data_IF_465796872568
#
_entry.id   IF_465796872568
#
_cell.length_a   1.000
_cell.length_b   1.000
_cell.length_c   1.000
_cell.angle_alpha   90.00
_cell.angle_beta   90.00
_cell.angle_gamma   90.00
#
_symmetry.space_group_name_H-M   'P 1'
#
loop_
_entity.id
_entity.type
_entity.pdbx_description
1 polymer ?
#
# COMPACT_ATOMS: atom_id res chain seq x y z
N UNK A 1 28.08 -27.35 -36.86
CA UNK A 1 26.52 -26.95 -37.24
C UNK A 1 26.22 -28.38 -35.82
N UNK A 2 26.10 -27.30 -34.51
CA UNK A 2 25.87 -27.68 -33.14
C UNK A 2 24.66 -28.56 -33.95
N UNK A 3 24.45 -30.10 -32.95
CA UNK A 3 23.54 -30.76 -32.72
C UNK A 3 22.55 -30.83 -31.83
N UNK A 4 21.58 -29.92 -31.91
CA UNK A 4 20.45 -29.27 -31.44
C UNK A 4 19.83 -30.77 -30.46
N UNK A 5 20.11 -31.62 -29.83
CA UNK A 5 19.28 -32.55 -29.43
C UNK A 5 18.14 -32.02 -28.32
N UNK A 6 17.29 -31.22 -28.99
CA UNK A 6 15.89 -30.95 -27.94
C UNK A 6 14.89 -32.47 -27.82
N UNK A 7 14.87 -33.04 -27.14
CA UNK A 7 13.58 -33.85 -26.92
C UNK A 7 12.23 -33.54 -26.28
N UNK A 8 11.29 -33.68 -27.65
CA UNK A 8 10.10 -32.66 -26.98
C UNK A 8 9.09 -33.95 -26.89
N UNK A 9 7.92 -33.97 -25.48
CA UNK A 9 7.02 -34.96 -25.03
C UNK A 9 5.92 -34.25 -24.87
N UNK A 10 5.12 -34.86 -25.47
CA UNK A 10 3.64 -34.53 -26.29
C UNK A 10 2.46 -35.05 -25.10
N UNK A 11 3.39 -35.39 -23.79
CA UNK A 11 2.44 -36.01 -22.21
C UNK A 11 2.58 -35.07 -21.44
N UNK A 12 3.42 -33.96 -22.14
CA UNK A 12 3.90 -33.02 -20.74
C UNK A 12 2.37 -31.97 -20.62
N UNK A 13 2.37 -31.61 -19.50
CA UNK A 13 1.20 -30.11 -19.46
C UNK A 13 1.76 -28.88 -20.00
N UNK A 14 2.78 -28.52 -21.04
CA UNK A 14 3.70 -27.47 -20.95
C UNK A 14 3.41 -27.82 -22.52
N UNK A 15 2.95 -27.01 -23.55
CA UNK A 15 2.90 -26.51 -24.85
C UNK A 15 4.45 -26.56 -25.86
N UNK A 16 4.77 -27.08 -26.93
CA UNK A 16 5.79 -27.52 -27.64
C UNK A 16 6.28 -26.35 -27.77
N UNK A 17 6.26 -25.35 -27.93
CA UNK A 17 6.68 -24.00 -28.14
C UNK A 17 7.43 -23.56 -26.57
N UNK A 18 7.17 -23.90 -25.54
CA UNK A 18 7.69 -23.53 -24.29
C UNK A 18 8.64 -24.77 -23.96
N UNK A 19 8.11 -25.49 -24.71
CA UNK A 19 9.64 -26.69 -24.65
C UNK A 19 10.76 -26.47 -25.13
N UNK A 20 10.53 -26.05 -26.34
CA UNK A 20 11.54 -25.59 -27.48
C UNK A 20 12.15 -23.98 -26.42
N UNK A 21 11.72 -23.25 -26.27
CA UNK A 21 11.79 -21.86 -25.47
C UNK A 21 12.81 -22.24 -24.13
N UNK A 22 12.28 -22.85 -23.73
CA UNK A 22 12.54 -23.77 -22.01
C UNK A 22 14.27 -23.95 -22.42
N UNK A 23 14.38 -24.97 -23.06
CA UNK A 23 15.75 -25.63 -23.74
C UNK A 23 16.85 -24.70 -24.12
N UNK A 24 16.20 -23.74 -25.51
CA UNK A 24 17.43 -22.97 -25.49
C UNK A 24 17.78 -22.16 -24.91
N UNK A 25 17.39 -21.52 -24.38
CA UNK A 25 17.18 -20.77 -23.23
C UNK A 25 18.08 -21.12 -21.75
N UNK A 26 17.87 -22.34 -21.76
CA UNK A 26 18.67 -23.15 -20.80
C UNK A 26 20.15 -23.60 -21.42
N UNK A 27 20.62 -23.64 -22.47
CA UNK A 27 21.73 -24.36 -22.68
C UNK A 27 22.17 -22.46 -23.29
N UNK A 28 21.24 -21.73 -23.54
CA UNK A 28 22.41 -20.07 -24.02
C UNK A 28 22.59 -19.95 -22.28
N UNK A 29 22.06 -20.15 -21.02
CA UNK A 29 22.37 -20.27 -19.74
C UNK A 29 23.81 -20.97 -19.05
N UNK A 30 23.58 -21.89 -19.51
CA UNK A 30 24.69 -22.98 -19.29
C UNK A 30 26.15 -22.91 -19.90
N UNK A 31 26.07 -21.87 -21.25
CA UNK A 31 26.76 -21.32 -21.48
C UNK A 31 27.12 -22.71 -22.88
N UNK A 32 26.15 -23.88 -23.34
CA UNK A 32 26.15 -24.67 -24.48
C UNK A 32 26.58 -23.65 -25.30
N UNK A 33 25.47 -22.88 -25.66
CA UNK A 33 25.76 -22.11 -26.85
C UNK A 33 26.08 -20.77 -26.59
N UNK A 34 27.16 -20.69 -27.69
CA UNK A 34 27.91 -19.48 -27.00
C UNK A 34 27.16 -18.09 -27.42
N UNK A 35 27.79 -17.04 -27.00
CA UNK A 35 27.47 -15.34 -27.50
C UNK A 35 28.13 -15.32 -28.89
N UNK A 36 26.89 -14.58 -29.97
CA UNK A 36 27.36 -14.50 -31.14
C UNK A 36 27.41 -15.82 -32.10
N UNK A 37 27.19 -17.07 -31.42
CA UNK A 37 26.89 -18.16 -32.15
C UNK A 37 25.23 -18.07 -32.83
N UNK A 38 25.17 -18.86 -34.15
CA UNK A 38 23.92 -18.52 -34.78
C UNK A 38 23.37 -19.74 -34.81
N UNK A 39 21.95 -19.50 -34.10
CA UNK A 39 21.01 -20.22 -34.13
C UNK A 39 20.54 -21.08 -35.30
N UNK A 40 20.07 -22.26 -35.38
CA UNK A 40 19.22 -22.94 -37.06
C UNK A 40 17.97 -21.62 -37.64
N UNK A 41 17.80 -21.95 -38.44
CA UNK A 41 16.01 -20.78 -38.67
C UNK A 41 15.16 -21.53 -38.34
N UNK A 42 14.46 -21.12 -37.98
CA UNK A 42 13.05 -21.32 -37.73
C UNK A 42 12.04 -22.62 -38.74
N UNK A 43 12.55 -22.65 -39.45
CA UNK A 43 12.06 -23.59 -41.09
C UNK A 43 13.10 -24.93 -40.76
N UNK A 44 14.36 -24.99 -40.83
CA UNK A 44 15.25 -25.61 -40.45
C UNK A 44 14.88 -26.91 -38.90
N UNK A 45 14.57 -25.33 -37.97
CA UNK A 45 14.53 -26.66 -36.46
C UNK A 45 12.88 -26.88 -36.55
N UNK A 46 11.94 -26.45 -37.29
CA UNK A 46 10.76 -26.99 -37.14
C UNK A 46 10.72 -28.42 -38.07
N UNK A 47 11.12 -28.71 -39.32
CA UNK A 47 11.57 -29.59 -40.06
C UNK A 47 12.72 -30.55 -39.24
N UNK A 48 13.86 -30.51 -38.24
CA UNK A 48 14.20 -31.03 -37.70
C UNK A 48 13.71 -31.92 -36.73
N UNK A 49 12.57 -30.56 -35.48
CA UNK A 49 11.87 -31.71 -34.58
C UNK A 49 10.18 -32.17 -35.26
N UNK A 50 10.33 -32.39 -36.38
CA UNK A 50 9.11 -32.72 -36.78
C UNK A 50 7.95 -32.11 -36.37
N UNK A 51 7.66 -30.54 -35.84
CA UNK A 51 6.67 -29.41 -35.27
C UNK A 51 6.47 -28.78 -36.71
N UNK A 52 5.64 -27.66 -36.26
CA UNK A 52 4.67 -26.57 -37.16
C UNK A 52 5.87 -25.44 -37.01
N UNK A 53 6.23 -24.73 -38.19
CA UNK A 53 7.05 -23.44 -37.95
C UNK A 53 6.31 -22.54 -37.13
N UNK A 54 5.01 -22.45 -37.30
CA UNK A 54 4.99 -21.16 -36.05
C UNK A 54 4.98 -21.99 -34.85
N UNK A 55 5.13 -23.07 -34.37
CA UNK A 55 5.70 -23.11 -32.73
C UNK A 55 7.04 -23.02 -32.45
N UNK A 56 8.32 -23.01 -33.78
CA UNK A 56 9.59 -22.67 -33.61
C UNK A 56 9.20 -20.74 -33.47
N UNK A 57 8.85 -20.59 -34.35
CA UNK A 57 8.74 -19.05 -34.35
C UNK A 57 8.07 -18.25 -33.07
N UNK A 58 7.33 -18.83 -32.53
CA UNK A 58 6.82 -18.52 -31.12
C UNK A 58 8.01 -18.71 -29.67
N UNK A 59 8.79 -19.36 -30.23
CA UNK A 59 9.84 -19.76 -29.00
C UNK A 59 10.97 -18.79 -29.73
N UNK A 60 11.32 -18.76 -30.79
CA UNK A 60 11.93 -17.60 -31.20
C UNK A 60 11.56 -16.44 -30.55
N UNK A 61 10.26 -15.73 -30.89
CA UNK A 61 10.23 -14.63 -30.37
C UNK A 61 9.60 -13.98 -28.76
N UNK A 62 10.17 -15.46 -28.30
CA UNK A 62 9.54 -15.30 -26.88
C UNK A 62 11.37 -15.15 -26.63
N UNK A 63 12.29 -15.65 -27.04
CA UNK A 63 13.33 -15.58 -26.82
C UNK A 63 14.41 -13.97 -27.64
N UNK A 64 13.70 -13.59 -28.25
CA UNK A 64 13.80 -12.50 -28.79
C UNK A 64 13.29 -11.04 -27.82
N UNK A 65 12.32 -11.25 -27.32
CA UNK A 65 11.41 -10.60 -26.48
C UNK A 65 12.18 -10.51 -24.77
N UNK A 66 12.83 -11.44 -24.58
CA UNK A 66 13.77 -11.36 -23.49
C UNK A 66 14.82 -11.16 -23.62
N UNK A 67 15.14 -11.28 -24.85
CA UNK A 67 17.06 -10.79 -25.36
C UNK A 67 18.06 -11.52 -25.10
N UNK A 68 17.44 -12.93 -24.57
CA UNK A 68 18.89 -14.33 -25.45
C UNK A 68 19.30 -14.47 -26.87
N UNK A 69 18.24 -13.99 -27.52
CA UNK A 69 19.00 -13.77 -29.16
C UNK A 69 18.49 -12.54 -29.64
N UNK A 70 19.16 -12.28 -30.67
CA UNK A 70 18.90 -10.94 -31.74
C UNK A 70 18.66 -11.72 -33.16
N UNK A 71 17.40 -10.88 -34.04
CA UNK A 71 17.59 -11.09 -35.40
C UNK A 71 17.98 -10.26 -36.49
N UNK A 72 19.20 -10.65 -36.70
CA UNK A 72 20.32 -10.01 -38.09
C UNK A 72 19.61 -10.10 -39.16
N UNK A 73 19.34 -8.90 -40.07
CA UNK A 73 18.43 -8.74 -41.25
C UNK A 73 19.98 -9.57 -41.95
N UNK A 74 18.68 -10.80 -42.83
CA UNK A 74 19.40 -11.44 -43.86
C UNK A 74 19.97 -12.60 -43.44
N UNK A 75 20.60 -12.74 -41.83
CA UNK A 75 21.58 -14.08 -41.70
C UNK A 75 20.86 -14.39 -40.57
N UNK A 76 19.92 -14.14 -40.01
CA UNK A 76 19.43 -15.31 -39.48
C UNK A 76 19.23 -15.11 -37.57
N UNK A 77 19.23 -15.54 -36.62
CA UNK A 77 19.29 -15.70 -35.35
C UNK A 77 20.59 -15.41 -34.57
N UNK A 78 20.90 -14.61 -33.89
CA UNK A 78 22.13 -15.34 -32.97
C UNK A 78 21.80 -15.05 -31.51
N UNK A 79 22.59 -15.76 -31.00
CA UNK A 79 23.00 -15.52 -29.33
C UNK A 79 23.08 -14.48 -28.70
N UNK A 80 22.38 -13.59 -27.81
CA UNK A 80 22.83 -12.41 -27.59
C UNK A 80 24.32 -12.68 -26.35
N UNK A 81 25.15 -11.64 -26.33
CA UNK A 81 26.28 -11.07 -24.78
C UNK A 81 25.75 -10.98 -23.71
N UNK A 82 25.61 -12.45 -22.73
CA UNK A 82 24.23 -11.67 -21.25
C UNK A 82 26.27 -11.51 -20.43
N UNK A 83 25.95 -9.97 -20.72
CA UNK A 83 27.20 -9.84 -19.92
C UNK A 83 26.52 -9.53 -18.54
N UNK A 84 27.45 -9.78 -17.43
CA UNK A 84 27.01 -9.82 -15.78
C UNK A 84 25.49 -10.38 -15.45
N UNK A 85 24.43 -10.51 -16.05
CA UNK A 85 22.98 -11.07 -15.44
C UNK A 85 23.14 -12.31 -14.72
N UNK A 86 24.18 -13.25 -14.98
CA UNK A 86 23.88 -14.65 -14.53
C UNK A 86 25.10 -15.11 -13.55
N UNK A 87 25.84 -13.78 -13.22
CA UNK A 87 26.77 -13.98 -11.91
C UNK A 87 25.94 -14.06 -10.18
N UNK A 88 24.18 -13.99 -10.64
CA UNK A 88 23.96 -14.74 -9.68
C UNK A 88 23.88 -16.11 -9.44
N UNK A 89 24.98 -16.76 -8.88
CA UNK A 89 24.93 -18.07 -8.51
C UNK A 89 23.61 -18.14 -7.72
N UNK A 90 22.78 -18.82 -8.41
CA UNK A 90 21.91 -19.47 -7.62
C UNK A 90 22.54 -20.17 -6.82
N UNK A 91 22.58 -20.06 -5.89
CA UNK A 91 23.05 -20.41 -4.13
C UNK A 91 21.58 -21.19 -4.77
N UNK A 92 21.41 -22.43 -4.99
CA UNK A 92 20.09 -22.86 -4.76
C UNK A 92 20.12 -23.49 -3.16
N UNK A 93 20.13 -22.07 -2.41
CA UNK A 93 19.68 -22.33 -1.21
C UNK A 93 18.38 -22.90 -1.71
N UNK A 94 17.92 -24.17 -1.51
CA UNK A 94 16.54 -23.93 -1.01
C UNK A 94 15.85 -23.31 -0.52
N UNK A 95 15.00 -22.38 -0.73
CA UNK A 95 14.20 -21.53 -0.29
C UNK A 95 13.75 -22.33 0.78
N UNK A 96 14.06 -21.89 2.13
CA UNK A 96 13.74 -23.20 2.89
C UNK A 96 12.36 -22.82 3.53
N UNK A 97 12.33 -24.63 2.89
CA UNK A 97 10.70 -24.43 2.89
C UNK A 97 9.95 -23.96 4.05
N UNK A 98 9.13 -22.70 3.77
CA UNK A 98 8.81 -22.07 4.77
C UNK A 98 8.81 -23.50 6.32
N UNK A 99 9.56 -23.71 7.32
CA UNK A 99 9.15 -24.52 8.66
C UNK A 99 7.66 -24.54 8.60
N UNK A 100 6.96 -25.45 8.06
CA UNK A 100 5.69 -25.82 7.68
C UNK A 100 5.35 -24.62 8.96
N UNK A 101 4.35 -23.58 8.63
CA UNK A 101 3.87 -22.87 9.71
C UNK A 101 2.84 -23.60 10.06
N UNK A 102 2.90 -24.38 11.60
CA UNK A 102 2.10 -24.88 12.23
C UNK A 102 0.90 -23.97 12.67
N UNK A 103 -0.24 -23.58 12.57
CA UNK A 103 -0.90 -23.26 12.66
C UNK A 103 -1.57 -23.40 14.15
N UNK A 104 -1.25 -24.91 14.12
CA UNK A 104 -1.71 -25.37 15.70
C UNK A 104 -0.47 -25.65 16.65
N UNK A 105 0.78 -24.62 16.80
CA UNK A 105 1.88 -25.27 17.02
C UNK A 105 1.59 -23.93 18.81
N UNK A 106 0.73 -23.09 18.17
CA UNK A 106 0.58 -21.44 18.63
C UNK A 106 -0.68 -21.61 19.64
N UNK A 107 -1.78 -22.04 19.12
CA UNK A 107 -2.90 -22.40 19.45
C UNK A 107 -3.21 -23.54 20.85
N UNK A 108 -2.45 -23.46 21.13
CA UNK A 108 -2.83 -24.74 22.85
C UNK A 108 -2.65 -24.27 24.12
N UNK A 109 -2.39 -22.63 23.99
CA UNK A 109 -2.69 -22.21 25.15
C UNK A 109 -3.90 -21.04 25.00
N UNK A 110 -4.40 -20.89 23.93
CA UNK A 110 -5.01 -19.55 23.41
C UNK A 110 -6.79 -20.01 24.01
N UNK A 111 -7.03 -21.10 24.26
CA UNK A 111 -8.76 -20.99 24.76
C UNK A 111 -9.23 -20.09 26.15
N UNK A 112 -8.32 -19.59 26.42
CA UNK A 112 -9.05 -18.76 27.48
C UNK A 112 -8.30 -17.06 27.31
N UNK A 113 -7.48 -16.65 26.78
CA UNK A 113 -7.05 -15.45 26.44
C UNK A 113 -8.46 -14.28 25.91
N UNK A 114 -8.66 -13.57 26.61
CA UNK A 114 -9.52 -12.49 25.89
C UNK A 114 -8.64 -11.62 25.17
N UNK A 115 -8.66 -11.25 23.71
CA UNK A 115 -8.21 -10.69 23.13
C UNK A 115 -8.25 -9.10 23.29
N UNK A 116 -8.02 -8.27 23.70
CA UNK A 116 -8.15 -6.70 23.42
C UNK A 116 -7.28 -5.92 22.54
N UNK A 117 -6.98 -7.13 21.46
CA UNK A 117 -5.79 -6.30 20.15
C UNK A 117 -7.06 -5.65 19.28
N UNK A 118 -6.70 -4.34 19.20
CA UNK A 118 -7.30 -3.29 18.58
C UNK A 118 -7.36 -3.90 16.69
N UNK A 119 -7.03 -5.04 16.53
CA UNK A 119 -7.12 -5.56 15.56
C UNK A 119 -8.26 -5.79 15.01
N UNK A 120 -8.03 -7.14 16.56
CA UNK A 120 -9.69 -8.03 16.57
C UNK A 120 -10.75 -6.64 15.99
N UNK A 121 -11.91 -7.63 14.84
CA UNK A 121 -13.37 -7.40 14.74
C UNK A 121 -14.15 -8.44 14.78
N UNK A 122 -15.35 -8.13 15.18
CA UNK A 122 -16.52 -8.86 15.32
C UNK A 122 -16.95 -8.95 14.18
N UNK A 123 -16.34 -9.89 13.46
CA UNK A 123 -17.15 -10.26 12.44
C UNK A 123 -18.46 -11.03 12.20
N UNK A 124 -19.41 -11.21 13.39
CA UNK A 124 -20.63 -11.21 12.97
C UNK A 124 -21.34 -10.18 13.20
N UNK A 125 -20.72 -9.15 13.69
CA UNK A 125 -21.88 -8.29 13.72
C UNK A 125 -21.43 -7.15 12.38
N UNK A 126 -21.10 -7.59 11.38
CA UNK A 126 -20.78 -7.43 10.08
C UNK A 126 -21.97 -7.55 9.38
N UNK A 127 -22.50 -6.30 8.56
CA UNK A 127 -23.71 -6.55 7.66
C UNK A 127 -23.97 -6.95 6.75
N UNK A 128 -23.35 -8.31 6.09
CA UNK A 128 -23.20 -8.86 5.33
C UNK A 128 -23.66 -8.82 4.00
N UNK A 129 -25.55 -8.68 4.48
CA UNK A 129 -26.53 -8.83 3.34
C UNK A 129 -27.20 -7.34 2.91
N UNK A 130 -26.65 -6.20 3.57
CA UNK A 130 -26.41 -5.15 3.46
C UNK A 130 -25.57 -5.56 2.17
N UNK A 131 -24.36 -5.00 2.44
CA UNK A 131 -22.73 -4.94 1.45
C UNK A 131 -23.24 -5.82 0.10
N UNK A 132 -23.85 -6.94 0.59
CA UNK A 132 -24.32 -7.53 -1.03
C UNK A 132 -24.96 -7.24 -1.79
N UNK A 133 -25.90 -6.96 -1.26
CA UNK A 133 -27.34 -5.98 -2.00
C UNK A 133 -26.61 -4.96 -2.58
N UNK A 134 -25.65 -3.99 -1.71
CA UNK A 134 -25.46 -2.65 -2.28
C UNK A 134 -24.45 -3.01 -3.66
N UNK A 135 -23.49 -3.68 -3.09
CA UNK A 135 -22.76 -4.57 -4.17
C UNK A 135 -23.29 -4.92 -5.91
N UNK A 136 -24.31 -5.95 -5.62
CA UNK A 136 -25.04 -6.45 -6.29
C UNK A 136 -25.87 -4.86 -7.24
N UNK A 137 -26.28 -3.95 -6.53
CA UNK A 137 -26.95 -3.28 -7.52
C UNK A 137 -26.14 -1.90 -8.17
N UNK A 138 -24.35 -1.59 -7.65
CA UNK A 138 -23.48 -1.24 -7.84
C UNK A 138 -23.25 -1.68 -9.16
N UNK A 139 -22.82 -2.70 -8.89
CA UNK A 139 -21.89 -3.65 -9.45
C UNK A 139 -22.93 -4.09 -10.96
N UNK A 140 -22.96 -3.31 -11.80
CA UNK A 140 -23.99 -3.26 -13.13
C UNK A 140 -23.43 -2.59 -14.21
N UNK A 141 -23.45 -3.38 -15.59
CA UNK A 141 -23.21 -2.99 -17.09
C UNK A 141 -23.71 -1.55 -16.93
N UNK A 142 -24.64 -0.58 -16.42
CA UNK A 142 -24.97 0.57 -16.47
C UNK A 142 -23.63 1.48 -15.55
N UNK A 143 -23.04 0.43 -15.01
CA UNK A 143 -22.17 1.56 -13.91
C UNK A 143 -20.36 1.18 -14.05
N UNK A 144 -20.54 0.35 -15.53
CA UNK A 144 -18.60 0.41 -16.33
C UNK A 144 -17.81 1.20 -15.75
N UNK A 145 -17.91 2.29 -15.94
CA UNK A 145 -17.28 3.81 -15.59
C UNK A 145 -16.41 3.50 -14.03
N UNK A 146 -16.87 2.67 -13.32
CA UNK A 146 -16.70 2.47 -12.04
C UNK A 146 -15.08 1.40 -11.80
N UNK A 147 -14.69 0.75 -13.46
CA UNK A 147 -13.76 0.34 -13.79
C UNK A 147 -12.88 1.36 -13.95
N UNK A 148 -13.02 2.25 -14.66
CA UNK A 148 -12.34 3.25 -15.47
C UNK A 148 -11.07 3.69 -14.48
N UNK A 149 -10.16 4.61 -14.99
CA UNK A 149 -9.07 5.14 -13.83
C UNK A 149 -10.01 6.29 -12.97
N UNK A 150 -10.20 6.40 -12.22
CA UNK A 150 -10.78 7.52 -10.83
C UNK A 150 -9.87 8.98 -10.75
N UNK A 151 -10.24 9.82 -10.55
CA UNK A 151 -9.60 11.34 -10.31
C UNK A 151 -8.48 10.65 -8.87
N UNK A 152 -7.12 11.32 -9.25
CA UNK A 152 -6.27 11.06 -8.32
C UNK A 152 -6.45 11.25 -6.81
N UNK A 153 -7.55 11.91 -6.73
CA UNK A 153 -7.58 12.82 -5.23
C UNK A 153 -8.83 11.41 -4.76
N UNK A 154 -9.26 10.72 -5.37
CA UNK A 154 -10.19 9.92 -5.40
C UNK A 154 -11.98 10.35 -5.78
N UNK A 155 -12.99 9.74 -5.98
CA UNK A 155 -14.09 9.96 -6.90
C UNK A 155 -14.46 11.38 -6.47
N UNK A 156 -15.17 12.09 -6.98
CA UNK A 156 -15.58 13.61 -6.79
C UNK A 156 -17.18 12.83 -5.89
N UNK A 157 -17.93 12.28 -6.44
CA UNK A 157 -19.00 11.67 -5.52
C UNK A 157 -18.42 11.52 -3.96
N UNK A 158 -17.66 10.46 -4.02
CA UNK A 158 -17.02 9.71 -2.71
C UNK A 158 -16.83 10.91 -1.90
N UNK A 159 -15.98 12.23 -2.37
CA UNK A 159 -15.81 13.07 -1.48
C UNK A 159 -16.74 14.00 -1.12
N UNK A 160 -17.60 14.05 -1.66
CA UNK A 160 -18.93 15.04 -1.35
C UNK A 160 -19.61 14.45 -0.26
N UNK A 161 -19.70 12.75 -0.80
CA UNK A 161 -20.55 11.94 0.12
C UNK A 161 -20.05 12.36 1.57
N UNK A 162 -18.47 12.28 1.55
CA UNK A 162 -17.20 12.38 2.73
C UNK A 162 -17.84 13.79 3.73
N UNK A 163 -17.55 14.95 2.56
CA UNK A 163 -17.12 16.23 2.85
C UNK A 163 -19.15 16.39 3.95
N UNK A 164 -20.54 16.04 3.36
CA UNK A 164 -21.01 16.17 3.86
C UNK A 164 -21.52 15.69 5.21
N UNK A 165 -20.78 14.15 5.58
CA UNK A 165 -20.69 13.00 6.48
C UNK A 165 -20.21 13.53 7.71
N UNK A 166 -19.03 14.30 7.10
CA UNK A 166 -18.00 14.97 8.15
C UNK A 166 -18.66 15.94 8.61
N UNK A 167 -19.12 16.56 7.88
CA UNK A 167 -19.97 18.21 8.30
C UNK A 167 -20.67 17.88 9.54
N UNK A 168 -21.99 16.79 9.05
CA UNK A 168 -23.42 16.41 10.21
C UNK A 168 -22.30 15.66 11.16
N UNK A 169 -21.61 15.08 11.42
CA UNK A 169 -21.05 13.93 12.60
C UNK A 169 -20.14 14.63 12.98
N UNK A 170 -18.88 15.31 12.73
CA UNK A 170 -17.89 16.06 13.48
C UNK A 170 -17.94 17.76 13.16
N UNK A 171 -18.75 18.24 12.55
CA UNK A 171 -18.61 19.46 12.60
C UNK A 171 -17.41 19.99 11.26
N UNK A 172 -17.14 19.36 11.07
CA UNK A 172 -16.04 19.56 9.74
C UNK A 172 -16.19 20.41 8.74
N UNK A 173 -15.49 21.35 8.86
CA UNK A 173 -15.78 22.47 7.74
C UNK A 173 -14.99 22.13 6.19
N UNK A 174 -15.13 20.91 5.11
CA UNK A 174 -14.23 20.97 4.23
C UNK A 174 -15.13 21.02 3.04
N UNK A 175 -14.78 21.37 1.98
CA UNK A 175 -14.90 21.22 0.41
C UNK A 175 -14.72 19.68 -0.34
N UNK A 176 -15.36 19.28 -1.04
CA UNK A 176 -15.14 17.97 -1.90
C UNK A 176 -13.56 17.95 -2.53
N UNK A 177 -13.13 19.46 -2.77
CA UNK A 177 -11.92 19.69 -3.42
C UNK A 177 -11.02 20.01 -2.82
N UNK A 178 -10.94 19.74 -1.16
CA UNK A 178 -10.25 19.68 -0.30
C UNK A 178 -9.79 18.08 0.53
N UNK A 179 -10.66 17.25 -0.23
CA UNK A 179 -10.19 16.15 0.57
C UNK A 179 -9.84 15.17 -0.51
N UNK A 180 -8.62 13.86 0.30
CA UNK A 180 -8.25 13.05 -0.43
C UNK A 180 -8.45 12.14 -0.12
N UNK A 181 -8.79 11.06 -0.83
CA UNK A 181 -9.20 9.94 0.01
C UNK A 181 -8.05 8.81 -0.76
N UNK A 182 -7.10 7.86 0.28
CA UNK A 182 -6.13 7.50 0.11
C UNK A 182 -6.25 6.04 0.59
N UNK A 183 -5.15 5.30 0.31
CA UNK A 183 -4.47 3.85 0.53
C UNK A 183 -4.43 3.82 2.12
N UNK A 184 -5.31 4.08 2.87
CA UNK A 184 -4.67 3.75 4.25
C UNK A 184 -3.67 5.25 5.45
N UNK A 185 -3.68 5.17 6.26
CA UNK A 185 -3.16 6.19 7.17
C UNK A 185 -1.21 6.21 6.54
N UNK A 186 -0.86 5.74 6.32
CA UNK A 186 0.83 5.67 6.03
C UNK A 186 0.59 6.35 4.61
N UNK A 187 0.16 6.14 3.82
CA UNK A 187 -0.19 6.56 2.19
C UNK A 187 -0.66 8.39 2.73
N UNK A 188 -1.55 8.61 3.57
CA UNK A 188 -1.81 9.66 3.58
C UNK A 188 -0.67 10.93 4.42
N UNK A 189 0.14 10.39 5.64
CA UNK A 189 1.35 10.30 5.83
C UNK A 189 2.34 10.59 5.09
N UNK A 190 2.89 10.17 4.22
CA UNK A 190 3.57 10.44 2.80
C UNK A 190 3.27 11.88 1.98
N UNK A 191 1.62 11.56 1.53
CA UNK A 191 1.73 12.97 1.11
C UNK A 191 1.96 14.33 1.70
N UNK A 192 1.26 13.86 3.27
CA UNK A 192 1.72 15.34 3.96
C UNK A 192 3.56 15.71 4.20
N UNK A 193 4.05 14.63 4.11
CA UNK A 193 5.72 14.67 4.01
C UNK A 193 5.92 15.49 2.71
N UNK A 194 5.31 15.33 1.40
CA UNK A 194 5.32 15.62 0.31
C UNK A 194 4.99 17.65 0.61
N UNK A 195 3.72 17.70 1.46
CA UNK A 195 3.17 18.84 0.79
C UNK A 195 4.13 19.59 2.26
N UNK A 196 4.09 19.38 3.77
CA UNK A 196 5.01 20.19 4.65
C UNK A 196 6.54 20.27 4.42
N UNK A 197 7.13 19.04 3.87
CA UNK A 197 8.32 19.48 2.86
C UNK A 197 9.20 18.43 4.59
N UNK A 198 10.53 18.17 4.31
CA UNK A 198 10.93 16.97 5.09
C UNK A 198 11.83 18.33 6.48
N UNK A 199 12.21 19.27 6.15
CA UNK A 199 12.73 20.50 6.92
C UNK A 199 12.03 20.78 8.53
N UNK A 200 10.75 20.15 8.73
CA UNK A 200 9.88 20.91 9.50
C UNK A 200 10.06 19.58 11.08
N UNK A 201 9.73 20.23 12.11
CA UNK A 201 9.82 19.99 13.16
C UNK A 201 8.59 19.58 13.47
N UNK A 202 8.15 18.48 14.12
CA UNK A 202 6.88 17.90 14.39
C UNK A 202 6.86 17.48 15.75
N UNK A 203 5.96 17.62 16.60
CA UNK A 203 5.46 17.72 18.01
C UNK A 203 4.84 16.41 17.74
N UNK A 204 4.68 15.72 19.00
CA UNK A 204 3.33 14.33 18.79
C UNK A 204 3.47 14.11 20.39
N UNK A 205 2.54 13.72 20.95
CA UNK A 205 1.79 13.46 22.44
C UNK A 205 2.77 12.45 22.84
N UNK A 206 2.89 12.52 23.82
CA UNK A 206 3.59 11.42 25.06
C UNK A 206 2.56 11.45 25.85
N UNK A 207 1.95 10.32 25.88
CA UNK A 207 2.64 9.04 24.73
C UNK A 207 1.55 8.98 23.51
N UNK A 208 2.00 8.52 22.41
CA UNK A 208 1.83 8.78 21.25
C UNK A 208 1.70 7.51 20.49
N UNK A 209 0.77 7.43 19.14
CA UNK A 209 0.85 6.11 18.30
C UNK A 209 1.82 6.13 17.70
N UNK A 210 2.50 4.89 18.02
CA UNK A 210 3.90 4.44 17.70
C UNK A 210 3.74 4.22 16.35
N UNK A 211 2.85 3.52 15.07
CA UNK A 211 2.98 3.69 13.77
C UNK A 211 3.51 4.99 13.32
N UNK A 212 2.40 6.04 13.56
CA UNK A 212 2.39 7.10 12.98
C UNK A 212 3.87 7.63 13.14
N UNK A 213 4.66 7.90 14.84
CA UNK A 213 5.48 8.39 15.02
C UNK A 213 7.39 7.43 14.29
N UNK A 214 6.56 6.28 13.91
CA UNK A 214 7.86 5.44 12.83
C UNK A 214 7.59 6.13 11.71
N UNK A 215 6.94 6.13 11.07
CA UNK A 215 6.30 6.95 9.64
C UNK A 215 7.00 8.21 9.50
N UNK A 216 7.05 9.02 10.68
CA UNK A 216 7.72 10.51 10.83
C UNK A 216 9.24 10.02 10.64
N UNK A 217 9.51 9.44 11.60
CA UNK A 217 11.05 8.89 11.67
C UNK A 217 11.41 8.16 10.39
N UNK A 218 10.78 7.74 9.56
CA UNK A 218 11.03 7.11 8.38
C UNK A 218 11.52 8.28 7.37
N UNK A 219 10.89 8.95 7.38
CA UNK A 219 11.13 10.55 6.22
C UNK A 219 12.27 11.24 6.96
N UNK A 220 12.77 10.65 7.69
CA UNK A 220 14.12 11.52 8.95
C UNK A 220 13.01 13.27 9.67
N UNK A 221 12.06 13.55 9.57
CA UNK A 221 11.72 14.50 10.24
C UNK A 221 12.62 14.31 11.63
N UNK A 222 12.52 15.24 12.54
CA UNK A 222 13.08 16.04 13.91
C UNK A 222 11.77 15.84 14.62
N UNK A 223 11.64 14.95 15.45
CA UNK A 223 10.47 14.72 15.86
C UNK A 223 10.69 14.89 17.56
N UNK A 224 9.60 15.98 18.64
CA UNK A 224 9.83 16.41 19.54
C UNK A 224 8.47 15.72 20.27
N UNK A 225 8.79 15.48 21.42
CA UNK A 225 7.84 14.33 22.17
C UNK A 225 7.38 15.54 23.08
N UNK A 226 6.25 16.05 23.31
CA UNK A 226 4.99 16.96 24.35
C UNK A 226 4.56 16.75 25.17
N UNK A 227 4.78 16.42 26.38
CA UNK A 227 4.32 16.01 27.77
C UNK A 227 2.74 16.78 27.88
N UNK A 228 1.58 15.39 27.97
CA UNK A 228 0.33 15.69 27.97
C UNK A 228 0.11 15.71 29.34
N UNK A 229 -1.07 16.40 29.99
CA UNK A 229 -2.08 16.26 31.34
C UNK A 229 -3.15 15.62 30.68
N UNK A 230 -4.06 15.41 31.84
CA UNK A 230 -5.42 15.35 31.43
C UNK A 230 -6.34 15.78 30.87
N UNK A 231 -5.82 17.31 30.29
CA UNK A 231 -6.51 17.75 29.03
C UNK A 231 -6.17 17.93 27.56
N UNK A 232 -4.75 16.64 27.61
CA UNK A 232 -4.19 16.41 26.06
C UNK A 232 -2.94 17.15 26.26
N UNK A 233 -2.07 17.30 24.56
CA UNK A 233 -0.93 17.81 24.27
C UNK A 233 -0.86 19.48 25.64
N UNK A 234 0.28 19.25 26.04
CA UNK A 234 0.57 20.78 26.70
C UNK A 234 1.02 22.28 26.06
N UNK A 235 0.19 23.26 25.25
CA UNK A 235 0.37 24.26 24.32
C UNK A 235 1.54 25.07 25.21
N UNK A 236 1.95 25.07 26.33
CA UNK A 236 2.77 25.55 27.03
C UNK A 236 4.46 25.18 26.61
N UNK A 237 4.57 24.15 26.67
CA UNK A 237 5.48 23.23 26.49
C UNK A 237 5.91 22.57 24.66
N UNK A 238 4.98 22.48 23.55
CA UNK A 238 4.60 23.22 22.29
C UNK A 238 5.64 24.51 21.87
N UNK A 239 4.90 25.68 22.62
CA UNK A 239 5.22 27.07 22.59
C UNK A 239 7.32 27.27 22.43
N UNK A 240 8.07 26.01 23.20
CA UNK A 240 9.09 26.44 23.67
C UNK A 240 9.91 25.41 22.62
N UNK A 241 9.25 24.84 21.78
CA UNK A 241 9.73 23.81 20.90
C UNK A 241 10.05 24.65 19.42
N UNK A 242 11.12 23.77 18.73
CA UNK A 242 11.36 24.48 17.55
C UNK A 242 10.81 23.59 16.42
N UNK A 243 9.52 23.53 15.92
CA UNK A 243 8.52 22.40 15.04
C UNK A 243 7.43 23.64 14.92
N UNK A 244 7.04 23.08 13.81
CA UNK A 244 6.05 23.93 12.94
C UNK A 244 4.51 22.94 13.03
N UNK A 245 4.57 21.70 12.81
CA UNK A 245 3.46 20.65 13.45
C UNK A 245 3.46 19.86 13.80
N UNK A 246 2.35 19.94 14.68
CA UNK A 246 1.89 19.34 16.12
C UNK A 246 0.52 17.99 15.48
N UNK A 247 0.81 16.85 15.43
CA UNK A 247 0.10 15.77 15.29
C UNK A 247 -0.45 15.24 16.98
N UNK A 248 -1.64 15.67 16.77
CA UNK A 248 -2.94 15.38 17.93
C UNK A 248 -3.87 14.48 17.66
N UNK A 249 -4.40 14.05 18.70
CA UNK A 249 -5.55 13.00 18.62
C UNK A 249 -6.75 13.44 19.57
N UNK A 250 -7.65 14.63 19.32
CA UNK A 250 -8.29 15.14 20.13
C UNK A 250 -9.28 14.61 21.01
N UNK A 251 -9.93 13.57 19.80
CA UNK A 251 -11.63 13.19 20.42
C UNK A 251 -11.57 11.66 21.41
N UNK A 252 -10.21 11.03 20.79
CA UNK A 252 -9.56 9.57 21.92
C UNK A 252 -8.28 9.51 21.82
N UNK A 253 -7.48 9.90 22.46
CA UNK A 253 -5.83 10.14 22.59
C UNK A 253 -5.57 8.77 22.65
N UNK A 254 -4.61 7.92 21.94
CA UNK A 254 -4.07 6.42 21.61
C UNK A 254 -2.94 6.96 22.09
N UNK A 255 -2.45 6.15 23.32
CA UNK A 255 -3.35 4.69 24.01
C UNK A 255 -3.81 5.63 25.45
N UNK A 256 -3.82 6.75 25.73
CA UNK A 256 -4.65 6.76 26.98
C UNK A 256 -6.27 7.23 27.03
N UNK A 257 -6.91 7.20 26.00
CA UNK A 257 -8.20 7.72 25.82
C UNK A 257 -8.46 8.58 26.54
N UNK A 258 -7.43 9.66 26.88
CA UNK A 258 -8.17 11.06 27.19
C UNK A 258 -8.75 12.23 25.86
N UNK A 259 -9.77 12.74 26.22
CA UNK A 259 -10.42 13.48 25.67
C UNK A 259 -9.99 15.26 25.85
N UNK A 260 -9.30 15.82 24.59
CA UNK A 260 -9.17 16.90 24.80
C UNK A 260 -9.85 17.91 24.85
N UNK A 261 -9.38 18.74 26.11
CA UNK A 261 -10.39 19.82 26.23
C UNK A 261 -10.82 20.99 25.28
N UNK A 262 -11.95 21.32 25.59
CA UNK A 262 -12.22 22.84 24.36
C UNK A 262 -11.25 23.71 24.72
N UNK A 263 -11.16 24.56 26.06
CA UNK A 263 -9.72 25.18 26.13
C UNK A 263 -8.14 24.39 25.42
N UNK A 264 -8.30 23.61 25.91
CA UNK A 264 -6.93 22.98 25.25
C UNK A 264 -6.89 23.07 23.57
N UNK A 265 -7.69 22.69 22.78
CA UNK A 265 -7.81 22.58 21.46
C UNK A 265 -7.75 24.31 21.05
N UNK A 266 -8.55 25.14 21.80
CA UNK A 266 -8.27 26.89 21.64
C UNK A 266 -6.78 27.30 21.64
N UNK A 267 -6.05 26.53 22.59
CA UNK A 267 -4.47 26.88 22.69
C UNK A 267 -3.99 26.59 21.83
N UNK A 268 -4.21 25.29 21.22
CA UNK A 268 -3.45 24.69 20.20
C UNK A 268 -3.29 25.32 18.80
N UNK A 269 -5.20 25.53 18.85
CA UNK A 269 -5.33 26.57 17.58
C UNK A 269 -4.75 28.39 17.58
N UNK A 270 -4.61 28.82 18.67
CA UNK A 270 -3.56 30.29 18.85
C UNK A 270 -2.36 29.70 18.64
N UNK A 271 -2.01 28.40 19.09
CA UNK A 271 -0.43 28.11 18.64
C UNK A 271 -0.07 28.60 17.12
N UNK A 272 -0.98 27.28 16.51
CA UNK A 272 -0.67 27.58 14.84
C UNK A 272 -0.96 28.48 14.27
N UNK A 273 -2.10 29.64 14.74
CA UNK A 273 -2.40 31.04 14.20
C UNK A 273 -0.95 31.84 14.57
N UNK A 274 -0.03 31.61 15.22
CA UNK A 274 0.62 32.50 15.24
C UNK A 274 1.75 33.04 14.34
N UNK A 275 1.87 31.81 13.70
CA UNK A 275 2.98 31.92 12.49
C UNK A 275 2.07 31.15 11.21
N UNK A 276 2.78 31.83 10.49
CA UNK A 276 1.94 30.92 8.98
C UNK A 276 2.11 30.03 8.63
N UNK A 277 3.40 28.81 9.01
CA UNK A 277 3.92 28.03 8.47
C UNK A 277 3.56 27.17 9.60
N UNK A 278 2.58 27.23 10.83
CA UNK A 278 2.58 26.28 11.67
C UNK A 278 0.84 25.69 11.68
N UNK A 279 0.80 24.04 11.41
CA UNK A 279 -0.32 23.13 11.26
C UNK A 279 -0.21 22.55 12.46
N UNK A 280 -1.42 22.23 12.49
CA UNK A 280 -2.02 21.14 13.35
C UNK A 280 -2.55 20.09 12.37
N UNK A 281 -1.87 18.46 13.02
CA UNK A 281 -2.72 17.23 12.36
C UNK A 281 -3.46 16.59 13.54
N UNK A 282 -4.72 16.70 12.91
CA UNK A 282 -5.51 15.77 13.91
C UNK A 282 -6.09 14.78 13.09
N UNK A 283 -5.83 13.69 14.29
CA UNK A 283 -6.08 11.93 14.06
C UNK A 283 -7.03 11.55 14.59
N UNK A 284 -7.75 11.65 13.90
CA UNK A 284 -9.56 11.26 14.30
C UNK A 284 -9.39 9.56 13.65
N UNK A 285 -9.34 8.62 14.58
CA UNK A 285 -9.34 7.75 14.08
C UNK A 285 -10.65 6.40 14.13
N UNK A 286 -11.56 6.78 15.36
CA UNK A 286 -11.98 5.80 15.95
C UNK A 286 -13.68 7.20 16.73
N UNK A 287 -13.92 7.91 16.16
CA UNK A 287 -15.00 9.27 16.08
C UNK A 287 -16.07 8.86 16.09
N UNK A 288 -16.35 8.08 15.37
CA UNK A 288 -18.04 7.27 15.30
C UNK A 288 -18.16 6.13 16.64
N UNK A 289 -17.13 6.04 17.45
CA UNK A 289 -17.68 5.16 18.63
C UNK A 289 -18.01 6.82 19.77
N UNK A 290 -19.28 6.59 20.46
CA UNK A 290 -19.21 6.74 21.60
C UNK A 290 -19.80 6.67 22.54
N UNK A 291 -18.84 6.78 23.51
CA UNK A 291 -18.74 5.57 24.64
C UNK A 291 -19.75 6.39 25.82
N UNK A 292 -19.76 7.40 25.91
CA UNK A 292 -20.87 8.80 26.90
C UNK A 292 -21.07 9.85 25.51
N UNK A 293 -22.08 10.49 26.12
CA UNK A 293 -22.78 11.57 25.92
C UNK A 293 -22.78 11.92 24.37
N UNK A 294 -23.31 13.04 23.60
CA UNK A 294 -23.49 13.38 22.32
C UNK A 294 -22.00 13.53 21.89
N UNK A 295 -21.41 13.44 20.56
CA UNK A 295 -20.31 13.89 19.19
C UNK A 295 -19.67 14.98 19.92
N UNK A 296 -18.57 14.96 20.24
CA UNK A 296 -17.61 15.79 20.47
C UNK A 296 -17.32 16.54 18.73
N UNK A 297 -17.53 17.59 18.71
CA UNK A 297 -16.97 18.24 17.22
C UNK A 297 -15.19 18.11 17.28
N UNK A 298 -14.95 17.73 15.75
CA UNK A 298 -13.12 17.91 15.49
C UNK A 298 -12.59 18.80 16.22
N UNK A 299 -11.44 18.89 16.24
CA UNK A 299 -10.76 20.20 16.63
C UNK A 299 -10.63 20.89 15.36
N UNK A 300 -10.81 20.48 13.81
CA UNK A 300 -10.79 21.43 12.86
C UNK A 300 -12.66 22.25 12.49
N UNK A 301 -13.41 21.77 13.33
CA UNK A 301 -14.74 22.33 13.60
C UNK A 301 -14.53 24.02 13.78
N UNK A 302 -13.93 24.02 14.49
CA UNK A 302 -12.93 25.63 15.50
C UNK A 302 -11.91 26.55 14.23
N UNK A 303 -11.40 25.87 13.34
CA UNK A 303 -10.47 26.45 12.82
C UNK A 303 -10.82 26.97 11.64
N UNK A 304 -11.18 28.26 11.49
CA UNK A 304 -11.39 29.27 10.80
C UNK A 304 -10.14 30.13 9.97
N UNK A 305 -8.95 29.61 10.28
CA UNK A 305 -7.41 29.90 9.43
C UNK A 305 -7.18 28.80 8.66
N UNK A 306 -7.48 27.87 8.39
CA UNK A 306 -6.83 26.70 7.38
C UNK A 306 -5.72 25.82 8.29
N UNK A 307 -5.64 25.86 9.58
CA UNK A 307 -4.79 25.31 10.33
C UNK A 307 -4.54 23.81 10.86
N UNK A 308 -5.45 23.45 10.58
CA UNK A 308 -6.07 22.22 10.68
C UNK A 308 -5.86 21.36 9.23
N UNK A 309 -5.00 19.88 9.40
CA UNK A 309 -5.31 18.88 8.46
C UNK A 309 -6.11 17.76 9.36
N UNK A 310 -6.92 17.29 8.84
CA UNK A 310 -8.00 17.06 9.24
C UNK A 310 -7.72 15.08 8.54
N UNK A 311 -7.39 13.98 9.55
CA UNK A 311 -7.09 12.62 8.96
C UNK A 311 -8.19 11.80 9.76
N UNK A 312 -9.03 11.05 8.97
CA UNK A 312 -10.39 10.20 9.43
C UNK A 312 -9.88 8.92 8.43
N UNK A 313 -10.69 8.11 9.25
CA UNK A 313 -10.73 6.62 8.62
C UNK A 313 -11.81 5.65 8.87
N UNK A 314 -12.41 5.20 7.73
CA UNK A 314 -13.52 4.46 7.69
C UNK A 314 -13.41 2.80 8.22
N UNK A 315 -12.43 2.86 8.38
CA UNK A 315 -11.81 1.25 8.79
C UNK A 315 -12.19 0.52 10.29
N UNK A 316 -12.19 1.51 11.31
CA UNK A 316 -12.81 1.35 12.35
C UNK A 316 -14.50 0.99 12.57
N UNK A 317 -15.06 2.06 11.79
CA UNK A 317 -16.35 1.99 12.10
C UNK A 317 -17.72 0.99 10.65
N UNK A 318 -16.46 0.71 9.34
CA UNK A 318 -16.76 -0.37 8.46
C UNK A 318 -16.33 -1.72 8.72
N UNK A 319 -15.31 -1.67 8.30
CA UNK A 319 -14.55 -3.14 8.54
C UNK A 319 -13.61 -2.80 7.72
N UNK A 320 -12.22 -3.49 7.95
CA UNK A 320 -10.77 -3.56 7.76
C UNK A 320 -11.22 -3.80 6.33
N UNK A 321 -12.15 -4.28 5.36
CA UNK A 321 -12.17 -4.36 3.89
C UNK A 321 -11.77 -3.56 3.36
N UNK A 322 -12.23 -2.39 3.48
CA UNK A 322 -11.26 -0.85 2.70
C UNK A 322 -9.75 -0.53 3.41
N UNK A 323 -9.56 -1.45 4.38
CA UNK A 323 -8.20 -1.56 4.34
C UNK A 323 -6.79 -2.57 4.12
N UNK A 324 -7.73 -3.60 3.28
CA UNK A 324 -6.80 -4.32 2.31
C UNK A 324 -5.89 -4.48 1.48
N UNK A 325 -5.68 -3.05 1.23
CA UNK A 325 -4.77 -2.30 0.00
C UNK A 325 -3.62 -2.81 1.07
N UNK A 326 -3.49 -2.43 2.05
CA UNK A 326 -2.45 -1.95 2.98
C UNK A 326 -1.86 -3.59 3.28
N UNK A 327 -2.98 -4.41 3.07
CA UNK A 327 -2.45 -5.79 3.92
C UNK A 327 -1.38 -6.96 3.05
N UNK A 328 -1.15 -6.12 1.72
CA UNK A 328 -0.13 -6.88 0.66
C UNK A 328 0.87 -6.65 0.81
N UNK A 329 1.72 -5.50 1.63
CA UNK A 329 2.67 -4.94 2.16
C UNK A 329 3.66 -5.97 3.13
N UNK A 330 2.86 -6.69 3.98
CA UNK A 330 3.19 -7.05 5.25
C UNK A 330 3.40 -8.59 5.69
N UNK A 331 4.29 -8.67 4.31
CA UNK A 331 5.07 -10.36 3.83
C UNK A 331 6.32 -10.22 3.73
#
# INVERSE_FOLDING_TARGET
MYDMTIRLRTDSDKCLYQQIYEHIRQEIREGKLLAGERLPSTRSLAEYLQVARSTVDYAYDQLLSEGYIEARPYKGYFVCKLEGIFTLEQETGRVPEPEAWDPQAEDRDEEKRIDFSPYGIDMNGFPFGVWKRITKNILNDSNSELFAQGEAQGDYDLRLTISRYLHSSRGVNCRPEQIIVGAGNDYLLLLLEKILGRHVGIAMENPTYKRAYRIFRSFAYHIVTVDMDDKGMRADRLEQEPVRVAYVMPSHQYPTGAVMTIGRRAELLRWAEKKPDRYLIEDDYDSEFRYRGKPIPSLQSSDDRGKVIYIGTFSKAIACLLYTSDAADDK
#
